data_IF_503960551151
#
_entry.id   IF_503960551151
#
_cell.length_a   1.000
_cell.length_b   1.000
_cell.length_c   1.000
_cell.angle_alpha   90.00
_cell.angle_beta   90.00
_cell.angle_gamma   90.00
#
_symmetry.space_group_name_H-M   'P 1'
#
loop_
_entity.id
_entity.type
_entity.pdbx_description
1 polymer ?
#
# COMPACT_ATOMS: atom_id res chain seq x y z
N UNK A 1 10.66 -15.97 -6.84
CA UNK A 1 10.42 -15.18 -7.54
C UNK A 1 11.72 -14.58 -7.90
N UNK A 2 12.46 -14.26 -8.80
CA UNK A 2 13.82 -13.54 -8.82
C UNK A 2 13.51 -11.96 -9.47
N UNK A 3 14.60 -11.22 -9.58
CA UNK A 3 14.49 -9.85 -9.72
C UNK A 3 14.15 -9.77 -11.22
N UNK A 4 14.11 -10.46 -11.92
CA UNK A 4 13.90 -10.20 -13.77
C UNK A 4 12.24 -10.63 -13.53
N UNK A 5 11.67 -11.39 -12.95
CA UNK A 5 10.21 -11.49 -12.90
C UNK A 5 9.39 -10.42 -12.10
N UNK A 6 9.78 -9.87 -11.27
CA UNK A 6 10.17 -8.74 -10.50
C UNK A 6 9.69 -7.56 -11.35
N UNK A 7 10.98 -7.00 -12.30
CA UNK A 7 10.62 -6.08 -12.89
C UNK A 7 9.77 -6.09 -14.02
N UNK A 8 9.66 -7.58 -14.61
CA UNK A 8 8.67 -7.83 -15.59
C UNK A 8 7.11 -6.93 -15.22
N UNK A 9 7.00 -7.87 -13.57
CA UNK A 9 4.97 -7.52 -13.01
C UNK A 9 5.14 -5.67 -12.85
N UNK A 10 6.24 -5.44 -12.30
CA UNK A 10 6.00 -4.16 -11.81
C UNK A 10 6.04 -3.10 -13.49
N UNK A 11 6.49 -3.53 -14.94
CA UNK A 11 6.85 -2.85 -15.58
C UNK A 11 4.66 -3.08 -16.36
N UNK A 12 4.37 -3.88 -16.14
CA UNK A 12 2.45 -4.30 -16.70
C UNK A 12 1.56 -3.09 -15.52
N UNK A 13 2.27 -3.17 -14.37
CA UNK A 13 1.55 -2.18 -13.54
C UNK A 13 1.64 -0.77 -13.83
N UNK A 14 3.05 -0.15 -14.51
CA UNK A 14 3.31 0.82 -15.35
C UNK A 14 2.87 1.53 -16.68
N UNK A 15 2.58 0.11 -17.19
CA UNK A 15 1.69 -0.06 -18.61
C UNK A 15 -0.12 0.43 -18.22
N UNK A 16 -0.55 -0.02 -16.97
CA UNK A 16 -1.69 -0.10 -16.69
C UNK A 16 -2.31 -1.48 -17.34
N UNK A 17 -1.65 -2.38 -17.15
CA UNK A 17 -2.20 -3.62 -17.69
C UNK A 17 -2.49 -4.39 -16.54
N UNK A 18 -1.84 -3.79 -15.65
CA UNK A 18 -2.91 -4.58 -14.06
C UNK A 18 -3.09 -3.73 -13.26
N UNK A 19 -4.04 -3.76 -12.12
CA UNK A 19 -4.25 -3.14 -11.21
C UNK A 19 -3.54 -3.28 -9.91
N UNK A 20 -3.32 -1.96 -8.60
CA UNK A 20 -3.18 -2.76 -7.54
C UNK A 20 -3.96 -2.95 -6.73
N UNK A 21 -4.96 -3.36 -6.62
CA UNK A 21 -6.49 -3.42 -5.84
C UNK A 21 -6.59 -3.41 -4.39
N UNK A 22 -6.06 -2.45 -4.44
CA UNK A 22 -5.67 -2.04 -2.62
C UNK A 22 -7.50 -1.59 -2.38
N UNK A 23 -7.55 -2.87 -1.25
CA UNK A 23 -9.15 -2.32 -0.40
C UNK A 23 -8.86 -2.04 0.44
N UNK A 24 -7.45 -1.81 1.37
CA UNK A 24 -8.03 -0.94 2.76
C UNK A 24 -6.22 -1.00 3.11
N UNK A 25 -6.24 0.66 4.23
CA UNK A 25 -5.08 1.53 4.18
C UNK A 25 -5.55 1.37 5.57
N UNK A 26 -4.05 1.16 6.24
CA UNK A 26 -3.82 1.05 7.90
C UNK A 26 -2.99 2.00 8.54
N UNK A 27 -3.70 2.76 9.48
CA UNK A 27 -2.26 3.60 10.53
C UNK A 27 -1.45 2.84 10.59
N UNK A 28 -0.04 3.02 11.12
CA UNK A 28 1.24 2.70 11.57
C UNK A 28 0.57 2.19 12.54
N UNK A 29 0.04 2.61 13.81
CA UNK A 29 -0.35 1.68 14.91
C UNK A 29 -1.03 0.93 14.84
N UNK A 30 -1.79 0.36 13.83
CA UNK A 30 -2.91 -0.53 13.64
C UNK A 30 -2.00 -1.99 12.67
N UNK A 31 -0.93 -1.59 12.49
CA UNK A 31 -0.14 -2.53 12.02
C UNK A 31 -0.49 -4.05 12.33
N UNK A 32 -0.39 -4.32 13.92
CA UNK A 32 -0.48 -5.91 14.46
C UNK A 32 -1.59 -6.23 14.32
N UNK A 33 -3.08 -5.19 14.51
CA UNK A 33 -4.28 -5.39 14.14
C UNK A 33 -4.54 -6.26 12.69
N UNK A 34 -4.21 -5.23 11.58
CA UNK A 34 -4.45 -5.51 10.20
C UNK A 34 -3.56 -7.21 9.83
N UNK A 35 -2.48 -7.33 10.40
CA UNK A 35 -2.04 -8.83 10.10
C UNK A 35 -3.10 -9.63 11.17
N UNK A 36 -3.57 -9.38 12.08
CA UNK A 36 -4.91 -10.56 12.64
C UNK A 36 -5.82 -10.56 11.47
N UNK A 37 -6.55 -9.43 11.10
CA UNK A 37 -7.66 -9.92 10.60
C UNK A 37 -7.22 -10.36 8.91
N UNK A 38 -6.01 -10.51 8.65
CA UNK A 38 -5.62 -11.80 7.60
C UNK A 38 -5.52 -12.88 8.10
N UNK A 39 -4.63 -13.18 9.19
CA UNK A 39 -4.93 -14.65 10.26
C UNK A 39 -6.26 -15.13 9.84
N UNK A 40 -7.51 -14.33 10.40
CA UNK A 40 -8.46 -14.54 9.93
C UNK A 40 -9.15 -14.63 9.47
N UNK A 41 -8.53 -14.30 7.99
CA UNK A 41 -9.46 -13.83 6.35
C UNK A 41 -10.79 -13.32 7.36
N UNK A 42 -10.59 -11.67 7.89
CA UNK A 42 -11.28 -11.11 7.74
C UNK A 42 -11.43 -9.78 7.44
N UNK A 43 -10.16 -9.32 5.85
CA UNK A 43 -9.91 -8.68 5.33
C UNK A 43 -10.35 -8.28 4.46
N UNK A 44 -11.15 -7.33 3.52
CA UNK A 44 -11.56 -7.14 2.45
C UNK A 44 -11.53 -7.82 1.07
N UNK A 45 -11.61 -7.94 -0.12
CA UNK A 45 -11.10 -8.62 -1.19
C UNK A 45 -10.31 -7.44 -1.55
N UNK A 46 -9.16 -7.58 -1.90
CA UNK A 46 -7.73 -6.93 -2.22
C UNK A 46 -7.03 -6.98 -1.35
N UNK A 47 -5.71 -6.24 -1.69
CA UNK A 47 -4.66 -6.03 -1.50
C UNK A 47 -4.14 -4.70 0.20
N UNK A 48 -3.97 -5.23 1.28
CA UNK A 48 -4.83 -4.47 2.47
C UNK A 48 -2.77 -3.57 2.26
N UNK A 49 -2.98 -2.56 2.50
CA UNK A 49 -1.52 -1.49 2.95
C UNK A 49 -1.25 -0.57 4.18
N UNK A 50 -0.39 -0.14 4.81
CA UNK A 50 0.09 0.42 5.99
C UNK A 50 0.51 1.79 5.25
N UNK A 51 0.57 2.77 6.23
CA UNK A 51 1.45 3.71 6.16
C UNK A 51 2.32 3.68 7.03
N UNK A 52 3.77 4.32 6.91
CA UNK A 52 4.84 4.21 7.40
C UNK A 52 5.09 5.70 7.90
N UNK A 53 5.49 6.61 6.73
CA UNK A 53 5.83 8.02 7.00
C UNK A 53 4.85 8.81 5.92
N UNK A 54 4.26 8.23 5.30
CA UNK A 54 3.02 8.84 5.01
C UNK A 54 2.09 9.60 5.84
N UNK A 55 1.65 10.76 6.25
CA UNK A 55 0.90 11.06 7.41
C UNK A 55 -0.43 10.86 7.02
N UNK A 56 -1.14 10.89 5.79
CA UNK A 56 -2.36 10.75 5.35
C UNK A 56 -2.39 9.52 4.11
N UNK A 57 -3.32 9.00 3.65
CA UNK A 57 -3.69 8.24 2.27
C UNK A 57 -3.56 9.23 1.28
N UNK A 58 -3.58 8.91 -0.05
CA UNK A 58 -3.89 9.59 -1.11
C UNK A 58 -2.69 10.50 -1.43
N UNK A 59 -1.39 10.34 -1.02
CA UNK A 59 -0.47 11.37 -1.34
C UNK A 59 0.54 10.88 -2.76
N UNK A 60 1.09 11.08 -3.55
CA UNK A 60 1.48 10.90 -4.10
C UNK A 60 3.27 10.92 -4.70
N UNK A 61 3.57 12.42 -3.74
CA UNK A 61 4.77 12.58 -4.22
C UNK A 61 5.65 13.07 -2.82
N UNK A 62 6.62 12.88 -3.00
CA UNK A 62 7.56 13.16 -1.63
C UNK A 62 7.00 14.37 -1.08
N UNK A 63 6.59 15.48 -1.85
CA UNK A 63 6.83 17.12 -1.44
C UNK A 63 5.14 16.94 -0.46
N UNK A 64 4.28 16.13 -1.09
CA UNK A 64 2.49 16.01 -0.92
C UNK A 64 2.63 15.34 0.68
N UNK A 65 3.61 14.47 0.77
CA UNK A 65 3.87 13.79 2.62
C UNK A 65 5.05 15.07 3.17
N UNK A 66 5.94 15.86 2.91
CA UNK A 66 6.27 17.24 3.24
C UNK A 66 5.66 18.19 3.99
N UNK A 67 4.38 18.59 2.91
CA UNK A 67 3.38 19.42 3.54
C UNK A 67 2.41 19.37 4.52
N UNK A 68 1.80 17.70 3.81
CA UNK A 68 0.76 17.12 4.76
C UNK A 68 1.39 16.67 6.57
N UNK A 69 2.57 16.73 6.47
CA UNK A 69 3.46 16.25 7.79
C UNK A 69 3.72 17.49 8.50
N UNK A 70 3.99 18.57 8.27
CA UNK A 70 4.03 19.87 8.85
C UNK A 70 2.85 20.82 9.59
N UNK A 71 1.52 19.97 9.65
CA UNK A 71 0.86 20.39 10.21
C UNK A 71 0.77 19.69 11.24
#
# INVERSE_FOLDING_TARGET
>A
ANLKQAASANRLMLERRRDPCMSEVFPWDQIPAAHMMMLKNQHKPGNMAVLVQAPTTGLRTFEDALEAGRR
#
